data_IF_573431267138
#
_entry.id   IF_573431267138
#
_cell.length_a   1.000
_cell.length_b   1.000
_cell.length_c   1.000
_cell.angle_alpha   90.00
_cell.angle_beta   90.00
_cell.angle_gamma   90.00
#
_symmetry.space_group_name_H-M   'P 1'
#
loop_
_entity.id
_entity.type
_entity.pdbx_description
1 polymer ?
#
# COMPACT_ATOMS: atom_id res chain seq x y z
N UNK A 1 46.18 22.53 13.06
CA UNK A 1 45.30 21.89 13.44
C UNK A 1 43.40 22.25 13.39
N UNK A 2 43.23 23.54 13.34
CA UNK A 2 41.76 23.95 13.26
C UNK A 2 41.17 23.91 12.11
N UNK A 3 42.07 24.30 10.98
CA UNK A 3 41.43 24.05 9.16
C UNK A 3 40.99 22.36 9.13
N UNK A 4 42.01 21.51 9.54
CA UNK A 4 41.64 20.05 9.60
C UNK A 4 40.23 19.79 10.27
N UNK A 5 40.28 20.33 11.70
CA UNK A 5 38.86 20.16 12.57
C UNK A 5 37.95 20.37 11.07
N UNK A 6 37.57 21.58 10.86
CA UNK A 6 36.93 22.45 9.95
C UNK A 6 36.17 21.50 8.69
N UNK A 7 37.49 21.00 8.10
CA UNK A 7 37.20 20.21 6.87
C UNK A 7 36.64 19.00 7.52
N UNK A 8 36.85 18.53 8.75
CA UNK A 8 36.59 17.29 9.42
C UNK A 8 34.74 17.25 9.42
N UNK A 9 34.52 18.03 10.26
CA UNK A 9 33.41 18.77 10.52
C UNK A 9 31.99 18.50 9.05
N UNK A 10 32.92 19.55 8.21
CA UNK A 10 32.33 20.17 7.32
C UNK A 10 32.30 18.48 6.19
N UNK A 11 33.27 17.95 6.54
CA UNK A 11 32.78 16.44 5.48
C UNK A 11 31.79 15.53 6.11
N UNK A 12 31.94 15.61 7.48
CA UNK A 12 30.94 14.97 8.04
C UNK A 12 29.51 15.07 8.15
N UNK A 13 29.40 16.33 8.16
CA UNK A 13 27.78 17.48 7.85
C UNK A 13 27.71 17.23 6.22
N UNK A 14 28.66 17.18 5.43
CA UNK A 14 28.10 16.68 3.47
C UNK A 14 27.70 15.24 3.92
N UNK A 15 28.42 14.25 4.54
CA UNK A 15 28.13 12.74 4.29
C UNK A 15 26.49 12.86 5.01
N UNK A 16 26.48 13.23 6.23
CA UNK A 16 25.18 13.27 7.13
C UNK A 16 24.31 13.84 6.10
N UNK A 17 24.30 15.16 4.91
CA UNK A 17 23.37 15.69 4.19
C UNK A 17 23.03 14.75 2.97
N UNK A 18 23.91 14.05 3.08
CA UNK A 18 24.17 12.69 1.14
C UNK A 18 23.24 11.85 1.49
N UNK A 19 23.78 11.18 2.54
CA UNK A 19 23.66 9.36 3.49
C UNK A 19 22.29 9.40 3.78
N UNK A 20 22.18 10.33 4.85
CA UNK A 20 21.11 10.08 5.81
C UNK A 20 19.59 10.21 4.77
N UNK A 21 19.23 10.73 4.01
CA UNK A 21 18.00 10.67 3.27
C UNK A 21 18.38 9.17 2.05
N UNK A 22 19.33 9.04 1.51
CA UNK A 22 19.71 7.62 0.79
C UNK A 22 19.41 6.26 1.92
N UNK A 23 19.91 6.47 3.63
CA UNK A 23 19.70 5.67 4.12
C UNK A 23 18.20 5.31 4.50
N UNK A 24 17.27 6.70 4.70
CA UNK A 24 16.21 6.66 5.42
C UNK A 24 15.44 6.22 3.81
N UNK A 25 15.76 6.19 2.44
CA UNK A 25 15.01 6.24 1.51
C UNK A 25 14.62 4.41 1.52
N UNK A 26 16.19 3.74 1.15
CA UNK A 26 16.19 2.26 1.35
C UNK A 26 14.77 1.68 2.09
N UNK A 27 15.04 2.32 3.58
CA UNK A 27 14.03 1.73 4.27
C UNK A 27 12.48 2.24 4.45
N UNK A 28 12.49 3.15 3.81
CA UNK A 28 10.73 3.63 3.70
C UNK A 28 10.21 2.63 2.16
N UNK A 29 11.26 2.59 1.48
CA UNK A 29 10.99 1.52 0.66
C UNK A 29 10.82 0.39 0.66
N UNK A 30 11.73 -0.56 1.35
CA UNK A 30 11.29 -1.85 1.75
C UNK A 30 9.79 -1.80 2.69
N UNK A 31 9.73 -1.19 3.62
CA UNK A 31 8.27 -1.02 4.73
C UNK A 31 7.12 -0.53 3.46
N UNK A 32 7.34 0.05 2.54
CA UNK A 32 6.45 0.55 1.58
C UNK A 32 5.67 -0.72 0.16
N UNK A 33 7.34 -1.38 0.27
CA UNK A 33 6.75 -2.71 -0.91
C UNK A 33 6.05 -3.87 -0.27
N UNK A 34 6.42 -4.27 1.11
CA UNK A 34 6.00 -5.20 2.56
C UNK A 34 4.29 -4.79 2.20
N UNK A 35 4.06 -3.23 2.18
CA UNK A 35 2.65 -3.17 2.82
C UNK A 35 2.02 -3.26 1.69
N UNK A 36 2.51 -3.01 0.15
CA UNK A 36 1.68 -3.05 -1.36
C UNK A 36 2.03 -4.51 -1.23
N UNK A 37 2.61 -5.52 -1.17
CA UNK A 37 2.55 -6.80 -0.91
C UNK A 37 1.22 -7.41 -0.23
N UNK A 38 1.19 -6.56 0.85
CA UNK A 38 -0.06 -7.50 1.29
C UNK A 38 -1.76 -6.93 1.35
N UNK A 39 -1.33 -5.41 0.54
CA UNK A 39 -2.70 -5.01 0.17
C UNK A 39 -3.07 -5.48 -1.54
N UNK A 40 -2.20 -5.98 -2.16
CA UNK A 40 -1.77 -6.85 -2.79
C UNK A 40 -2.99 -8.69 -2.82
N UNK A 41 -2.48 -9.40 -2.15
CA UNK A 41 -2.89 -10.25 -1.20
C UNK A 41 -4.41 -10.08 -0.67
N UNK A 42 -4.69 -9.32 -0.01
CA UNK A 42 -5.91 -8.93 0.45
C UNK A 42 -7.02 -8.41 -0.62
N UNK A 43 -6.67 -7.80 -1.96
CA UNK A 43 -7.16 -7.30 -2.78
C UNK A 43 -7.61 -8.66 -4.06
N UNK A 44 -6.59 -9.99 -3.93
CA UNK A 44 -6.71 -10.93 -4.37
C UNK A 44 -8.16 -11.97 -3.85
N UNK A 45 -7.38 -11.82 -2.50
CA UNK A 45 -8.46 -12.34 -1.25
C UNK A 45 -9.96 -11.80 -1.84
N UNK A 46 -10.28 -11.08 -1.65
CA UNK A 46 -11.40 -10.22 -1.56
C UNK A 46 -12.29 -10.57 -3.25
N UNK A 47 -11.23 -10.50 -4.25
CA UNK A 47 -11.74 -10.59 -5.32
C UNK A 47 -12.69 -12.25 -5.61
N UNK A 48 -11.78 -12.83 -4.98
CA UNK A 48 -12.17 -14.27 -4.74
C UNK A 48 -13.73 -14.55 -4.19
N UNK A 49 -13.59 -13.49 -2.70
CA UNK A 49 -15.02 -13.67 -2.00
C UNK A 49 -16.00 -13.38 -2.38
N UNK A 50 -15.78 -11.89 -3.14
CA UNK A 50 -16.74 -11.81 -4.34
C UNK A 50 -17.16 -12.50 -5.63
N UNK A 51 -16.46 -13.43 -6.10
CA UNK A 51 -16.77 -14.22 -7.05
C UNK A 51 -17.31 -15.41 -6.51
N UNK A 52 -17.13 -15.84 -5.58
CA UNK A 52 -17.65 -17.21 -4.61
C UNK A 52 -19.11 -16.50 -4.31
N UNK A 53 -19.21 -15.71 -3.74
CA UNK A 53 -20.80 -15.00 -3.79
C UNK A 53 -21.54 -14.73 -4.79
N UNK A 54 -21.05 -14.04 -5.72
CA UNK A 54 -21.89 -14.66 -7.53
C UNK A 54 -21.88 -15.67 -7.68
N UNK A 55 -21.00 -16.56 -7.57
CA UNK A 55 -21.47 -18.15 -8.16
C UNK A 55 -22.28 -19.01 -6.96
N UNK A 56 -22.48 -18.52 -5.75
CA UNK A 56 -23.27 -19.50 -4.45
C UNK A 56 -25.21 -18.50 -5.13
N UNK A 57 -24.94 -17.49 -5.65
CA UNK A 57 -26.24 -16.57 -6.00
C UNK A 57 -26.73 -17.66 -7.26
N UNK A 58 -25.67 -17.95 -8.54
CA UNK A 58 -25.77 -18.48 -9.53
C UNK A 58 -26.13 -19.65 -9.04
N UNK A 59 -25.54 -20.57 -8.24
CA UNK A 59 -26.39 -21.68 -7.94
C UNK A 59 -27.64 -21.73 -7.04
N UNK A 60 -28.43 -20.57 -7.28
CA UNK A 60 -29.35 -20.52 -6.25
C UNK A 60 -29.26 -20.47 -4.66
N UNK A 61 -28.29 -21.09 -4.06
CA UNK A 61 -27.97 -20.91 -2.83
C UNK A 61 -28.64 -19.35 -1.88
N UNK A 62 -27.89 -18.23 -2.86
CA UNK A 62 -29.07 -17.18 -2.16
C UNK A 62 -29.86 -16.31 -2.59
N UNK A 63 -30.72 -15.47 -1.73
CA UNK A 63 -31.59 -14.83 -2.65
C UNK A 63 -31.06 -13.66 -3.07
N UNK A 64 -31.47 -13.09 -4.53
CA UNK A 64 -31.66 -11.81 -5.05
C UNK A 64 -31.09 -10.65 -3.80
N UNK A 65 -31.83 -10.56 -2.99
CA UNK A 65 -31.99 -9.44 -1.85
C UNK A 65 -31.08 -9.87 -1.06
N UNK A 66 -31.02 -10.87 -0.38
CA UNK A 66 -29.23 -11.84 0.58
C UNK A 66 -27.89 -11.08 -0.45
N UNK A 67 -27.81 -11.64 -1.96
CA UNK A 67 -26.97 -11.41 -2.38
C UNK A 67 -26.17 -10.00 -2.90
N UNK A 68 -27.35 -9.28 -2.85
CA UNK A 68 -27.27 -7.43 -2.72
C UNK A 68 -26.99 -7.10 -1.60
N UNK A 69 -27.22 -7.45 -0.35
CA UNK A 69 -26.56 -7.04 0.56
C UNK A 69 -25.30 -7.65 0.59
N UNK A 70 -24.64 -8.43 0.62
CA UNK A 70 -23.45 -9.03 0.98
C UNK A 70 -22.19 -8.60 -0.30
N UNK A 71 -23.04 -8.03 -1.78
CA UNK A 71 -22.03 -7.80 -2.70
C UNK A 71 -22.00 -6.60 -2.38
N UNK A 72 -22.77 -5.38 -1.57
CA UNK A 72 -22.33 -3.74 -1.38
C UNK A 72 -21.25 -3.83 -0.43
N UNK A 73 -21.37 -4.98 0.47
CA UNK A 73 -20.28 -5.33 1.64
C UNK A 73 -18.81 -5.30 1.30
N UNK A 74 -19.02 -6.37 0.18
CA UNK A 74 -17.55 -6.76 -0.63
C UNK A 74 -17.40 -6.07 -1.57
N UNK A 75 -18.08 -5.14 -2.28
CA UNK A 75 -17.27 -3.92 -2.82
C UNK A 75 -17.01 -2.92 -1.94
N UNK A 76 -17.63 -2.66 -1.13
CA UNK A 76 -17.20 -1.53 0.01
C UNK A 76 -15.99 -1.89 0.79
N UNK A 77 -15.10 -3.00 0.92
CA UNK A 77 -14.32 -3.45 1.05
C UNK A 77 -13.02 -3.58 0.32
N UNK A 78 -13.69 -3.88 -1.05
CA UNK A 78 -12.88 -3.73 -1.85
C UNK A 78 -12.16 -2.06 -2.44
N UNK A 79 -12.98 -1.36 -2.44
CA UNK A 79 -12.85 -0.40 -2.87
C UNK A 79 -11.34 0.44 -1.75
N UNK A 80 -12.05 0.11 -0.31
CA UNK A 80 -11.15 0.81 0.46
C UNK A 80 -9.36 -0.34 0.15
N UNK A 81 -9.35 -1.38 0.15
CA UNK A 81 -8.09 -1.70 -0.32
C UNK A 81 -7.49 -1.01 -1.44
N UNK A 82 -8.48 -0.82 -2.30
CA UNK A 82 -7.72 -0.14 -3.83
C UNK A 82 -7.39 1.69 -3.67
N UNK A 83 -8.07 1.71 -2.69
CA UNK A 83 -7.81 2.99 -2.16
C UNK A 83 -6.54 3.20 -1.16
N UNK A 84 -6.04 2.19 -0.28
CA UNK A 84 -5.16 2.38 0.01
C UNK A 84 -3.65 1.78 -0.66
N UNK A 85 -4.24 1.00 -1.78
CA UNK A 85 -2.83 0.92 -2.52
C UNK A 85 -2.65 1.98 -3.65
N UNK A 86 -3.34 2.98 -4.04
CA UNK A 86 -3.34 3.93 -5.21
C UNK A 86 -2.87 5.06 -4.23
N UNK A 87 -2.79 5.17 -2.81
CA UNK A 87 -2.15 6.38 -1.84
C UNK A 87 -0.59 5.64 -1.82
N UNK A 88 -0.38 4.46 -2.05
CA UNK A 88 1.19 3.76 -1.95
C UNK A 88 1.47 3.56 -3.00
N UNK A 89 1.04 4.12 -4.51
CA UNK A 89 1.50 4.01 -5.87
C UNK A 89 1.71 4.84 -6.22
N UNK A 90 1.46 6.40 -5.14
CA UNK A 90 1.85 7.89 -5.48
C UNK A 90 0.64 8.05 -6.19
N UNK A 91 -0.38 7.36 -6.88
CA UNK A 91 -1.69 7.60 -8.11
C UNK A 91 -2.43 8.10 -6.89
N UNK A 92 -2.43 9.48 -6.53
CA UNK A 92 -3.50 10.69 -5.81
C UNK A 92 -4.20 10.82 -7.19
N UNK A 93 -5.56 10.55 -7.17
CA UNK A 93 -6.27 11.35 -8.37
C UNK A 93 -6.29 13.54 -8.03
N UNK A 94 -5.52 13.27 -7.65
CA UNK A 94 -5.07 15.01 -7.14
C UNK A 94 -3.51 15.34 -7.56
N UNK A 95 -3.43 16.24 -8.52
CA UNK A 95 -2.26 16.72 -8.89
C UNK A 95 -1.10 16.50 -10.31
#
# INVERSE_FOLDING_TARGET
>A
MEYALALIVLAALVAFVVVGPLVRGERDDVVDGVRKAELEAAKEAKYREIRDAEMDREMGKLSPEDHRAVDRELRAEAIEILRALDGLEGRSPEG
#
